data_IF_094142621018
#
_entry.id   IF_094142621018
#
_cell.length_a   1.000
_cell.length_b   1.000
_cell.length_c   1.000
_cell.angle_alpha   90.00
_cell.angle_beta   90.00
_cell.angle_gamma   90.00
#
_symmetry.space_group_name_H-M   'P 1'
#
loop_
_entity.id
_entity.type
_entity.pdbx_description
1 polymer ?
#
# COMPACT_ATOMS: atom_id res chain seq x y z
N UNK A 1 -15.21 -6.87 -7.54
CA UNK A 1 -14.16 -8.02 -8.16
C UNK A 1 -13.80 -8.64 -7.17
N UNK A 2 -13.97 -10.17 -7.02
CA UNK A 2 -13.44 -11.01 -6.01
C UNK A 2 -12.04 -10.80 -6.06
N UNK A 3 -10.90 -10.38 -5.35
CA UNK A 3 -9.59 -10.42 -5.98
C UNK A 3 -9.29 -12.37 -5.12
N UNK A 4 -8.86 -12.78 -5.53
CA UNK A 4 -8.28 -14.27 -5.03
C UNK A 4 -6.90 -13.84 -5.40
N UNK A 5 -5.79 -13.39 -3.71
CA UNK A 5 -4.54 -13.08 -3.64
C UNK A 5 -3.75 -13.54 -4.66
N UNK A 6 -2.82 -11.94 -4.72
CA UNK A 6 -1.72 -12.22 -5.18
C UNK A 6 -1.20 -10.92 -5.82
N UNK A 7 -2.12 -9.90 -6.32
CA UNK A 7 -1.59 -8.70 -7.48
C UNK A 7 -1.20 -7.32 -6.51
N UNK A 8 -1.32 -6.91 -5.20
CA UNK A 8 -0.64 -6.41 -4.09
C UNK A 8 0.58 -6.46 -3.48
N UNK A 9 1.28 -5.73 -3.03
CA UNK A 9 2.81 -5.67 -1.88
C UNK A 9 1.67 -4.83 -0.46
N UNK A 10 1.87 -4.61 0.47
CA UNK A 10 1.41 -4.30 1.12
C UNK A 10 2.53 -4.30 2.56
N UNK A 11 2.56 -3.15 2.68
CA UNK A 11 3.54 -2.80 4.27
C UNK A 11 3.03 -1.71 5.29
N UNK A 12 3.09 -1.83 6.53
CA UNK A 12 2.89 -1.14 7.54
C UNK A 12 3.48 -0.80 8.40
N UNK A 13 3.69 0.40 8.97
CA UNK A 13 5.01 0.78 10.50
C UNK A 13 3.82 2.25 11.31
N UNK A 14 4.89 2.14 12.10
CA UNK A 14 4.37 3.24 13.07
C UNK A 14 5.71 4.28 12.65
N UNK A 15 5.21 5.83 12.58
CA UNK A 15 5.72 6.91 13.04
C UNK A 15 5.43 7.96 14.19
N UNK A 16 6.45 8.63 14.48
CA UNK A 16 6.29 10.08 15.18
C UNK A 16 6.12 11.16 14.15
N UNK A 17 4.96 11.92 14.69
CA UNK A 17 5.34 13.07 14.09
C UNK A 17 5.91 13.97 14.78
N UNK A 18 6.78 14.81 14.07
CA UNK A 18 7.60 15.57 14.86
C UNK A 18 7.16 17.12 14.42
N UNK A 19 6.70 18.12 15.04
CA UNK A 19 6.39 19.09 14.77
C UNK A 19 4.97 19.43 13.55
N UNK A 20 3.81 17.94 13.55
CA UNK A 20 2.68 17.72 12.74
C UNK A 20 3.54 17.13 11.45
N UNK A 21 4.73 16.57 11.61
CA UNK A 21 4.64 15.92 9.86
C UNK A 21 6.24 14.91 10.38
N UNK A 22 5.45 13.84 9.12
CA UNK A 22 7.09 13.04 8.73
C UNK A 22 7.16 12.80 7.41
N UNK A 23 7.88 12.47 6.65
CA UNK A 23 8.48 12.17 5.06
C UNK A 23 9.06 10.97 5.00
N UNK A 24 8.20 10.29 3.55
CA UNK A 24 8.56 8.99 3.41
C UNK A 24 9.23 9.64 2.32
N UNK A 25 10.76 9.30 2.04
CA UNK A 25 11.60 9.39 0.76
C UNK A 25 11.78 8.11 0.15
N UNK A 26 11.47 8.02 -0.70
CA UNK A 26 11.77 6.76 -1.39
C UNK A 26 12.67 6.47 -2.35
N UNK A 27 13.14 7.55 -2.71
CA UNK A 27 14.34 7.86 -3.27
C UNK A 27 15.86 7.73 -2.02
N UNK A 28 15.56 8.08 -0.75
CA UNK A 28 16.89 7.68 0.46
C UNK A 28 16.33 6.27 1.68
N UNK A 29 15.54 5.28 1.24
CA UNK A 29 15.49 4.70 1.82
C UNK A 29 16.47 3.50 2.29
N UNK A 30 16.48 2.80 3.68
CA UNK A 30 17.51 2.09 3.83
C UNK A 30 17.35 0.66 3.32
N UNK A 31 18.29 0.26 2.40
CA UNK A 31 18.54 -0.70 1.23
C UNK A 31 18.33 -2.12 2.35
N UNK A 32 17.09 -3.08 2.50
CA UNK A 32 16.67 -4.17 2.81
C UNK A 32 15.66 -3.99 3.84
N UNK A 33 15.56 -2.49 4.09
CA UNK A 33 14.34 -2.07 5.21
C UNK A 33 12.91 -2.81 4.43
N UNK A 34 11.61 -2.85 5.49
CA UNK A 34 10.68 -3.48 4.86
C UNK A 34 9.69 -2.30 3.69
N UNK A 35 10.22 -1.11 4.10
CA UNK A 35 10.13 0.09 3.28
C UNK A 35 10.43 -0.29 2.31
N UNK A 36 12.05 -0.45 2.36
CA UNK A 36 12.82 -0.36 0.76
C UNK A 36 12.28 -1.13 0.14
N UNK A 37 11.80 -2.73 0.36
CA UNK A 37 11.34 -4.00 -0.12
C UNK A 37 10.42 -4.15 -0.49
N UNK A 38 9.00 -2.90 0.15
CA UNK A 38 8.02 -2.66 -0.50
C UNK A 38 8.34 -1.98 -1.69
N UNK A 39 9.03 -1.26 -1.58
CA UNK A 39 8.97 -0.20 -2.76
C UNK A 39 9.86 -0.75 -4.20
N UNK A 40 10.86 -1.77 -3.94
CA UNK A 40 11.37 -2.71 -4.94
C UNK A 40 9.92 -3.89 -5.47
N UNK A 41 9.61 -4.02 -5.04
CA UNK A 41 7.90 -5.12 -5.74
C UNK A 41 7.08 -4.27 -5.64
N UNK A 42 6.90 -3.13 -5.43
CA UNK A 42 5.71 -2.36 -6.12
C UNK A 42 6.03 -1.85 -7.59
N UNK A 43 5.11 -1.28 -8.26
CA UNK A 43 4.93 -0.69 -9.36
C UNK A 43 5.68 0.82 -9.91
N UNK A 44 6.36 0.97 -8.32
CA UNK A 44 6.94 2.34 -8.17
C UNK A 44 6.17 3.43 -8.86
N UNK A 45 5.27 3.62 -8.73
CA UNK A 45 4.12 4.78 -9.08
C UNK A 45 3.57 5.02 -8.22
N UNK A 46 3.85 6.32 -7.10
CA UNK A 46 3.00 6.44 -5.98
C UNK A 46 0.99 7.05 -6.46
N UNK A 47 1.36 7.16 -7.38
CA UNK A 47 -0.40 6.89 -7.95
C UNK A 47 -1.35 6.02 -7.56
N UNK A 48 -0.57 4.92 -7.38
CA UNK A 48 -1.31 3.87 -7.58
C UNK A 48 -1.26 3.19 -5.99
N UNK A 49 -0.79 4.34 -5.17
CA UNK A 49 -0.90 3.34 -3.73
C UNK A 49 -1.88 4.10 -3.26
N UNK A 50 -2.38 2.74 -2.11
CA UNK A 50 -3.32 3.36 -1.19
C UNK A 50 -2.62 3.96 -0.01
N UNK A 51 -3.18 4.61 1.25
CA UNK A 51 -2.22 5.27 2.03
C UNK A 51 -3.77 5.41 3.11
N UNK A 52 -3.26 4.07 4.01
CA UNK A 52 -4.23 4.29 5.41
C UNK A 52 -3.53 5.01 6.77
N UNK A 53 -3.89 5.85 7.41
CA UNK A 53 -3.74 6.75 8.15
C UNK A 53 -4.41 6.28 9.53
N UNK A 54 -3.85 6.12 11.04
CA UNK A 54 -4.68 5.93 12.02
C UNK A 54 -3.52 6.59 13.40
N UNK A 55 -4.20 7.64 13.19
CA UNK A 55 -3.75 8.65 14.91
C UNK A 55 -4.00 7.89 16.08
N UNK A 56 -2.73 7.81 16.97
CA UNK A 56 -3.47 7.33 18.38
C UNK A 56 -2.93 8.30 19.47
N UNK A 57 -4.05 9.66 18.71
CA UNK A 57 -4.17 10.66 19.22
C UNK A 57 -4.99 11.18 19.24
N UNK A 58 -5.78 12.07 19.73
CA UNK A 58 -7.54 12.69 19.04
C UNK A 58 -7.11 14.20 18.28
N UNK A 59 -7.29 14.13 16.95
CA UNK A 59 -6.43 15.22 16.21
C UNK A 59 -6.67 14.30 14.98
N UNK A 60 -6.38 15.09 13.37
CA UNK A 60 -6.70 14.99 12.34
C UNK A 60 -5.09 14.74 11.82
N UNK A 61 -5.52 13.77 10.76
CA UNK A 61 -4.06 13.27 10.01
C UNK A 61 -4.37 13.09 8.37
N UNK A 62 -3.93 13.47 7.73
CA UNK A 62 -3.33 13.89 6.25
C UNK A 62 -2.06 13.18 5.37
N UNK A 63 -2.36 12.81 4.53
CA UNK A 63 -1.20 12.92 3.46
C UNK A 63 -1.16 13.68 2.51
N UNK A 64 0.30 13.85 1.76
CA UNK A 64 0.47 14.59 0.44
C UNK A 64 1.34 13.22 -0.56
N UNK A 65 0.89 13.00 -1.82
CA UNK A 65 2.26 12.43 -2.15
C UNK A 65 2.69 13.74 -3.31
N UNK A 66 4.42 13.91 -3.91
CA UNK A 66 4.66 14.80 -4.54
C UNK A 66 6.18 13.78 -4.41
N UNK A 67 6.02 13.52 -6.05
CA UNK A 67 7.69 13.13 -6.69
C UNK A 67 7.19 11.59 -6.37
N UNK A 68 8.71 11.50 -5.19
CA UNK A 68 8.64 9.78 -4.74
C UNK A 68 8.44 10.01 -3.27
N UNK A 69 7.79 11.11 -3.07
CA UNK A 69 7.59 11.46 -1.34
C UNK A 69 6.49 10.90 -0.75
N UNK A 70 5.87 10.49 0.05
CA UNK A 70 4.53 10.62 0.72
C UNK A 70 5.09 11.99 2.20
N UNK A 71 4.01 12.44 2.25
CA UNK A 71 4.44 13.50 3.76
C UNK A 71 3.34 13.17 4.30
N UNK A 72 3.15 12.72 5.67
CA UNK A 72 1.83 12.53 6.37
C UNK A 72 2.27 13.77 7.29
N UNK A 73 1.15 14.35 7.79
CA UNK A 73 0.67 15.75 7.98
C UNK A 73 -0.28 15.25 9.31
N UNK A 74 -0.08 15.82 10.57
CA UNK A 74 -0.63 15.86 11.62
C UNK A 74 -1.10 17.46 11.95
N UNK A 75 -2.30 17.81 12.92
CA UNK A 75 -2.57 18.86 13.29
C UNK A 75 -1.82 19.03 14.62
N UNK A 76 -1.51 17.53 15.30
CA UNK A 76 -0.46 17.80 16.72
C UNK A 76 0.72 16.68 16.22
N UNK A 77 1.53 17.02 17.11
CA UNK A 77 2.83 16.14 16.89
C UNK A 77 2.11 14.56 17.69
N UNK A 78 2.62 14.06 17.38
CA UNK A 78 1.83 12.10 17.40
C UNK A 78 2.37 11.20 17.19
N UNK A 79 1.99 9.75 17.78
CA UNK A 79 2.41 8.51 17.13
C UNK A 79 1.05 8.49 15.77
N UNK A 80 1.40 8.04 14.63
CA UNK A 80 0.52 7.82 13.41
C UNK A 80 1.32 6.43 12.63
N UNK A 81 0.33 5.15 13.24
CA UNK A 81 0.16 4.32 12.34
C UNK A 81 0.18 4.19 10.74
N UNK A 82 0.87 3.80 9.58
CA UNK A 82 0.75 3.98 8.33
C UNK A 82 0.76 2.75 7.88
N UNK A 83 -0.45 2.35 6.73
CA UNK A 83 -0.53 1.33 6.15
C UNK A 83 -0.39 1.68 4.61
N UNK A 84 0.57 0.79 3.52
CA UNK A 84 0.73 1.21 2.35
C UNK A 84 0.50 0.24 1.60
N UNK A 85 -0.44 0.24 0.65
CA UNK A 85 -0.56 -1.09 -0.02
C UNK A 85 -0.64 -0.62 -1.58
N UNK A 86 0.05 -1.07 -2.73
CA UNK A 86 0.05 -1.01 -4.58
C UNK A 86 0.31 -2.32 -5.53
N UNK A 87 -0.01 -1.79 -6.07
CA UNK A 87 -0.21 -2.99 -7.25
C UNK A 87 1.65 -3.45 -6.97
N UNK A 88 1.91 -5.21 -7.29
CA UNK A 88 3.23 -5.24 -7.69
C UNK A 88 4.22 -5.02 -9.31
N UNK A 89 5.05 -4.94 -8.98
CA UNK A 89 5.90 -4.78 -10.54
C UNK A 89 5.54 -6.16 -11.91
N UNK A 90 5.08 -7.12 -11.37
CA UNK A 90 5.10 -8.49 -11.47
C UNK A 90 3.34 -8.54 -11.75
N UNK A 91 2.32 -7.82 -11.67
CA UNK A 91 0.82 -7.93 -11.83
C UNK A 91 0.28 -8.55 -13.34
N UNK A 92 1.21 -7.51 -13.96
CA UNK A 92 0.53 -8.40 -15.25
C UNK A 92 0.76 -9.38 -16.02
N UNK A 93 2.27 -10.28 -15.65
CA UNK A 93 2.60 -11.42 -15.39
C UNK A 93 1.80 -12.79 -14.85
N UNK A 94 1.96 -12.25 -13.42
CA UNK A 94 1.09 -13.48 -12.41
C UNK A 94 -0.40 -12.49 -12.65
N UNK A 95 -1.28 -12.53 -13.29
CA UNK A 95 -2.72 -12.25 -12.89
C UNK A 95 -3.52 -13.48 -12.09
N UNK A 96 -4.63 -13.37 -11.47
CA UNK A 96 -5.04 -14.23 -11.07
C UNK A 96 -6.01 -15.00 -11.76
N UNK A 97 -6.20 -15.16 -13.04
CA UNK A 97 -6.52 -15.90 -13.82
C UNK A 97 -5.70 -17.35 -13.98
N UNK A 98 -6.36 -18.36 -13.48
CA UNK A 98 -5.90 -19.67 -13.58
C UNK A 98 -5.58 -20.07 -14.96
N UNK A 99 -4.60 -20.34 -15.46
CA UNK A 99 -4.33 -20.58 -16.86
C UNK A 99 -5.17 -21.83 -17.46
N UNK A 100 -6.11 -22.39 -16.80
CA UNK A 100 -6.43 -23.63 -16.90
C UNK A 100 -8.17 -24.00 -16.50
N UNK A 101 -8.80 -22.39 -15.59
CA UNK A 101 -10.08 -22.00 -15.56
C UNK A 101 -10.90 -22.35 -16.91
N UNK A 102 -11.23 -23.86 -16.91
CA UNK A 102 -12.62 -23.44 -17.61
C UNK A 102 -13.53 -23.13 -16.59
N UNK A 103 -13.96 -22.36 -17.64
CA UNK A 103 -15.26 -21.66 -16.63
C UNK A 103 -16.65 -22.72 -16.55
N UNK A 104 -16.44 -23.70 -15.85
CA UNK A 104 -17.08 -24.81 -15.54
C UNK A 104 -17.40 -24.29 -14.25
N UNK A 105 -18.21 -23.50 -14.37
CA UNK A 105 -19.67 -22.83 -13.00
C UNK A 105 -19.90 -24.15 -12.30
N UNK A 106 -20.92 -23.88 -11.58
CA UNK A 106 -21.48 -25.12 -11.19
C UNK A 106 -23.35 -24.99 -11.70
N UNK A 107 -23.58 -26.14 -12.30
CA UNK A 107 -24.66 -26.50 -13.63
C UNK A 107 -25.34 -26.67 -12.17
N UNK A 108 -26.18 -25.72 -11.64
CA UNK A 108 -27.69 -26.42 -10.47
C UNK A 108 -28.80 -26.69 -12.17
N UNK A 109 -28.65 -27.48 -12.05
CA UNK A 109 -29.77 -27.92 -12.67
C UNK A 109 -30.92 -28.17 -12.00
N UNK A 110 -31.99 -27.38 -11.77
CA UNK A 110 -33.39 -27.29 -11.69
C UNK A 110 -33.73 -27.98 -12.08
N UNK A 111 -34.27 -29.59 -11.53
CA UNK A 111 -35.41 -30.47 -11.53
C UNK A 111 -36.16 -30.85 -12.85
#
# INVERSE_FOLDING_TARGET
ADFAGGVRTETSEIVILRDGKYVIDFDELEKGSDLWLFWQTSNKNLKDFVVLLTPSFEGRVWYEKNGNTITIYGDESGEVSYGLSAPRVDYEEWDNLAKDQSLGGIIVSNY
#
